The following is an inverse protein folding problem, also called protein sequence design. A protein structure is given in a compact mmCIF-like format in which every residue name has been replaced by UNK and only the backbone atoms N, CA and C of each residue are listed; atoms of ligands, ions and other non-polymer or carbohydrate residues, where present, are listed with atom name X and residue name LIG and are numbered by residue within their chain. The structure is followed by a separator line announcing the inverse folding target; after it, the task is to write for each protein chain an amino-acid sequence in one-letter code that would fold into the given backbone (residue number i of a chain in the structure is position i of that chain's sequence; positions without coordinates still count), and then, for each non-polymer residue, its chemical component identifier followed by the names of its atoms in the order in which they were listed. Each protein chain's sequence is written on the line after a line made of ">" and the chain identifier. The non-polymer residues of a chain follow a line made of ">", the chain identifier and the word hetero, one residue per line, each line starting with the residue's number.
data_IF_230294724521
#
_entry.id   IF_230294724521
#
_cell.length_a   1.000
_cell.length_b   1.000
_cell.length_c   1.000
_cell.angle_alpha   90.00
_cell.angle_beta   90.00
_cell.angle_gamma   90.00
#
_symmetry.space_group_name_H-M   'P 1'
#
loop_
_entity.id
_entity.type
_entity.pdbx_description
1 polymer ?
#
# COMPACT_ATOMS: atom_id res chain seq x y z
N UNK A 1 -11.88 -9.71 3.82
CA UNK A 1 -10.85 -8.70 3.96
C UNK A 1 -11.25 -7.17 3.24
N UNK A 2 -11.13 -6.17 4.30
CA UNK A 2 -11.86 -4.93 3.44
C UNK A 2 -10.58 -4.27 3.06
N UNK A 3 -10.83 -4.01 1.36
CA UNK A 3 -9.41 -3.32 1.38
C UNK A 3 -9.58 -1.44 0.80
N UNK A 4 -9.13 -1.11 1.55
CA UNK A 4 -8.95 0.38 1.28
C UNK A 4 -8.43 0.99 0.13
N UNK A 5 -8.81 2.17 -0.67
CA UNK A 5 -8.49 2.97 -1.10
C UNK A 5 -7.48 3.97 -0.66
N UNK A 6 -5.94 3.73 -0.83
CA UNK A 6 -4.52 4.92 0.24
C UNK A 6 -4.29 3.14 1.12
N UNK A 7 -4.46 2.12 1.44
CA UNK A 7 -3.80 1.71 2.13
C UNK A 7 -2.87 0.95 1.08
N UNK A 8 -1.44 0.70 2.13
CA UNK A 8 0.02 0.49 1.42
C UNK A 8 -0.01 -0.89 2.37
N UNK A 9 0.69 -1.73 1.41
CA UNK A 9 0.86 -3.07 1.85
C UNK A 9 2.62 -3.50 1.57
N UNK A 10 3.32 -3.92 2.23
CA UNK A 10 4.46 -4.25 2.25
C UNK A 10 4.71 -5.59 2.10
N UNK A 11 5.63 -6.53 1.12
CA UNK A 11 5.90 -7.51 0.52
C UNK A 11 7.36 -7.65 0.78
N UNK A 12 8.16 -8.30 1.37
CA UNK A 12 9.51 -8.47 1.84
C UNK A 12 10.13 -7.20 1.40
N UNK A 13 10.59 -6.46 0.23
CA UNK A 13 11.33 -5.20 0.43
C UNK A 13 10.16 -4.26 -0.98
N UNK A 14 9.08 -4.94 -1.14
CA UNK A 14 7.87 -4.24 -2.19
C UNK A 14 7.17 -3.73 -0.99
N UNK A 15 6.73 -2.26 -1.77
CA UNK A 15 5.49 -1.86 -1.15
C UNK A 15 4.36 -1.69 -2.18
N UNK A 16 3.28 -1.74 -1.96
CA UNK A 16 2.05 -1.90 -2.73
C UNK A 16 0.68 -1.15 -1.80
N UNK A 17 0.78 0.64 -2.51
CA UNK A 17 -0.17 0.97 -2.40
C UNK A 17 -1.55 1.19 -3.53
N UNK A 18 -2.29 0.91 -2.47
CA UNK A 18 -3.83 0.56 -3.17
C UNK A 18 -4.08 2.66 -3.75
N UNK A 19 -4.18 2.72 -5.15
CA UNK A 19 -4.41 3.95 -5.66
C UNK A 19 -5.83 4.12 -5.99
N UNK A 20 -6.51 2.97 -6.58
CA UNK A 20 -8.09 2.96 -6.94
C UNK A 20 -8.82 1.72 -7.32
N UNK A 21 -9.69 1.64 -6.90
CA UNK A 21 -10.67 0.32 -6.68
C UNK A 21 -11.39 0.71 -8.42
N UNK A 22 -11.53 -0.58 -9.42
CA UNK A 22 -12.07 -0.31 -10.61
C UNK A 22 -13.04 -2.02 -10.33
N UNK A 23 -14.09 -1.56 -10.92
CA UNK A 23 -15.32 -2.86 -11.18
C UNK A 23 -14.62 -4.15 -10.46
N UNK A 24 -13.64 -4.66 -11.39
CA UNK A 24 -13.18 -5.76 -11.87
C UNK A 24 -11.92 -6.10 -11.44
N UNK A 25 -10.95 -4.95 -11.07
CA UNK A 25 -9.63 -4.72 -10.90
C UNK A 25 -9.06 -3.97 -9.71
N UNK A 26 -7.59 -3.82 -9.42
CA UNK A 26 -7.57 -2.98 -8.43
C UNK A 26 -6.32 -2.55 -9.11
N UNK A 27 -6.42 -0.96 -9.21
CA UNK A 27 -5.10 -0.48 -9.45
C UNK A 27 -4.47 0.10 -8.09
N UNK A 28 -3.14 -0.24 -8.18
CA UNK A 28 -2.10 0.04 -7.06
C UNK A 28 -1.06 0.32 -7.39
N UNK A 29 -0.13 1.40 -6.79
CA UNK A 29 1.20 1.61 -7.20
C UNK A 29 2.29 0.83 -6.60
N UNK A 30 3.36 0.19 -7.28
CA UNK A 30 4.18 -0.88 -6.71
C UNK A 30 5.65 0.18 -6.67
N UNK A 31 6.31 -0.09 -5.52
CA UNK A 31 7.57 0.47 -5.11
C UNK A 31 8.45 -0.30 -4.75
N UNK A 32 9.43 -0.66 -5.38
CA UNK A 32 10.66 -1.54 -4.16
C UNK A 32 11.74 -0.53 -3.99
N UNK A 33 11.59 0.84 -3.38
CA UNK A 33 12.28 1.72 -2.84
C UNK A 33 11.96 2.81 -3.05
N UNK A 34 11.38 3.66 -1.27
CA UNK A 34 11.28 4.75 -0.99
C UNK A 34 11.88 5.52 -1.02
N UNK A 35 13.23 5.52 -1.28
CA UNK A 35 14.02 6.27 -1.26
C UNK A 35 14.34 7.00 -2.50
N UNK A 36 14.49 6.25 -3.73
CA UNK A 36 14.27 6.41 -5.23
C UNK A 36 12.88 7.11 -5.65
N UNK A 37 11.97 6.90 -5.27
CA UNK A 37 10.42 7.56 -5.68
C UNK A 37 10.15 6.30 -6.95
N UNK A 38 10.96 5.75 -7.14
CA UNK A 38 10.38 4.63 -9.12
C UNK A 38 9.59 3.72 -8.03
N UNK A 39 8.05 3.65 -8.75
CA UNK A 39 6.98 2.70 -8.74
C UNK A 39 6.13 3.07 -9.89
N UNK A 40 5.82 2.32 -10.48
CA UNK A 40 5.13 1.59 -11.26
C UNK A 40 3.51 1.69 -10.80
N UNK A 41 2.44 2.29 -11.68
CA UNK A 41 1.49 1.84 -11.49
C UNK A 41 0.79 0.72 -12.19
N UNK A 42 0.20 -0.33 -11.33
CA UNK A 42 -0.09 -1.22 -12.06
C UNK A 42 -1.78 -1.88 -11.38
N UNK A 43 -2.51 -2.31 -12.60
CA UNK A 43 -4.01 -2.97 -12.36
C UNK A 43 -4.05 -4.38 -12.74
N UNK A 44 -4.39 -4.77 -11.80
CA UNK A 44 -4.90 -6.03 -11.78
C UNK A 44 -6.20 -6.62 -11.02
N UNK A 45 -6.71 -8.02 -11.49
CA UNK A 45 -7.78 -8.40 -10.75
C UNK A 45 -7.79 -8.56 -9.42
N UNK A 46 -8.99 -8.28 -8.82
CA UNK A 46 -9.15 -8.54 -6.84
C UNK A 46 -8.93 -9.88 -6.98
N UNK A 47 -8.48 -11.06 -7.41
CA UNK A 47 -8.02 -12.50 -7.57
C UNK A 47 -6.99 -12.13 -7.61
N UNK A 48 -5.93 -11.61 -7.96
CA UNK A 48 -4.73 -11.48 -8.30
C UNK A 48 -3.83 -11.08 -6.95
N UNK A 49 -4.25 -9.98 -6.94
CA UNK A 49 -4.30 -8.66 -5.83
C UNK A 49 -4.15 -9.17 -4.58
N UNK A 50 -5.65 -10.62 -4.16
CA UNK A 50 -5.35 -10.84 -2.69
C UNK A 50 -4.16 -12.08 -2.96
N UNK A 51 -4.02 -12.75 -4.11
CA UNK A 51 -3.04 -13.82 -4.12
C UNK A 51 -1.52 -13.09 -4.01
N UNK A 52 -1.50 -11.72 -4.74
CA UNK A 52 -0.20 -11.16 -4.47
C UNK A 52 0.04 -10.48 -2.75
N UNK A 53 -1.15 -9.96 -2.15
CA UNK A 53 -1.00 -9.79 -0.71
C UNK A 53 -0.83 -11.13 0.15
N UNK A 54 -0.70 -11.98 -0.48
CA UNK A 54 -0.70 -13.07 0.81
C UNK A 54 1.08 -13.59 0.94
N UNK A 55 0.68 -13.19 2.29
CA UNK A 55 2.07 -12.96 3.02
C UNK A 55 2.75 -11.56 2.90
N UNK A 56 1.76 -10.71 2.37
CA UNK A 56 2.52 -9.15 2.51
C UNK A 56 1.97 -8.89 3.64
N UNK A 57 2.03 -7.83 4.49
CA UNK A 57 1.86 -6.96 5.45
C UNK A 57 1.02 -5.49 5.47
N UNK A 58 -0.31 -5.58 6.59
CA UNK A 58 -0.31 -4.30 6.03
C UNK A 58 0.14 -3.19 6.67
N UNK A 59 0.98 -1.92 5.70
CA UNK A 59 1.30 -1.03 5.99
C UNK A 59 0.00 -0.03 6.50
N UNK A 60 -0.59 -0.04 8.05
CA UNK A 60 -1.03 1.17 8.21
C UNK A 60 -0.49 2.94 7.82
N UNK A 61 -0.53 3.35 7.60
CA UNK A 61 0.08 4.81 7.54
C UNK A 61 0.18 5.24 9.10
N UNK A 62 1.24 5.02 9.75
CA UNK A 62 2.21 5.59 10.67
C UNK A 62 0.81 7.00 10.77
N UNK A 63 0.27 7.38 11.72
CA UNK A 63 -0.22 8.07 12.09
C UNK A 63 1.14 8.53 12.88
N UNK A 64 1.41 9.56 12.27
CA UNK A 64 2.78 10.34 12.91
C UNK A 64 2.19 10.89 14.24
N UNK A 65 2.30 10.31 15.03
CA UNK A 65 2.40 10.96 16.49
C UNK A 65 2.70 11.76 16.21
N UNK A 66 1.56 12.95 16.29
CA UNK A 66 1.61 14.63 17.13
C UNK A 66 2.31 14.40 18.23
N UNK A 67 2.57 13.62 18.82
CA UNK A 67 3.17 13.41 20.37
C UNK A 67 4.98 13.72 20.57
N UNK A 68 5.18 14.81 19.14
CA UNK A 68 6.27 15.73 19.54
C UNK A 68 6.17 16.86 19.56
N UNK A 69 5.15 17.66 20.33
CA UNK A 69 5.47 19.29 20.46
C UNK A 69 5.53 19.50 22.01
N UNK A 70 6.51 19.21 22.52
CA UNK A 70 6.39 19.95 24.19
C UNK A 70 5.42 21.08 24.80
N UNK A 71 5.07 20.05 25.78
CA UNK A 71 4.72 20.90 26.94
C UNK A 71 5.75 22.03 27.18
N UNK A 72 4.81 23.30 27.56
CA UNK A 72 5.33 24.05 28.69
C UNK A 72 4.46 24.14 30.30
#
# INVERSE_FOLDING_TARGET
>A
MRLQQGQIWQKGNDYYRIVQWARHAIEYKHMTDLETKEGTFHELSKKEFCRLLKGAKLLEPEEKDPEAESTP
#
